data_IF_795596178614
#
_entry.id   IF_795596178614
#
_cell.length_a   1.000
_cell.length_b   1.000
_cell.length_c   1.000
_cell.angle_alpha   90.00
_cell.angle_beta   90.00
_cell.angle_gamma   90.00
#
_symmetry.space_group_name_H-M   'P 1'
#
loop_
_entity.id
_entity.type
_entity.pdbx_description
1 polymer ?
#
# COMPACT_ATOMS: atom_id res chain seq x y z
N UNK A 1 -25.90 23.26 -5.44
CA UNK A 1 -24.85 21.75 -5.23
C UNK A 1 -23.76 21.74 -4.42
N UNK A 2 -24.08 20.65 -3.72
CA UNK A 2 -23.34 20.10 -2.38
C UNK A 2 -22.04 19.63 -3.20
N UNK A 3 -21.20 20.40 -2.36
CA UNK A 3 -19.76 20.32 -2.86
C UNK A 3 -18.97 19.11 -2.09
N UNK A 4 -19.68 18.69 -0.97
CA UNK A 4 -19.45 16.80 -0.50
C UNK A 4 -19.66 16.30 -1.33
N UNK A 5 -20.88 16.05 -1.58
CA UNK A 5 -21.16 15.00 -3.00
C UNK A 5 -20.64 15.16 -3.97
N UNK A 6 -19.94 16.03 -4.70
CA UNK A 6 -18.64 16.36 -5.95
C UNK A 6 -17.41 15.56 -5.58
N UNK A 7 -16.91 15.57 -4.34
CA UNK A 7 -15.95 15.30 -3.48
C UNK A 7 -15.61 14.16 -3.12
N UNK A 8 -17.24 13.09 -2.89
CA UNK A 8 -16.97 11.94 -3.16
C UNK A 8 -17.59 11.01 -4.16
N UNK A 9 -17.87 11.77 -4.76
CA UNK A 9 -17.95 11.00 -6.47
C UNK A 9 -16.66 11.37 -7.07
N UNK A 10 -15.74 12.07 -6.93
CA UNK A 10 -14.33 12.20 -7.07
C UNK A 10 -13.39 11.11 -6.77
N UNK A 11 -13.65 11.01 -5.59
CA UNK A 11 -13.06 9.96 -4.84
C UNK A 11 -13.58 8.42 -5.21
N UNK A 12 -14.92 8.32 -5.08
CA UNK A 12 -14.78 6.80 -5.56
C UNK A 12 -14.19 6.67 -7.16
N UNK A 13 -14.10 7.67 -8.13
CA UNK A 13 -13.83 7.27 -9.29
C UNK A 13 -12.29 7.25 -9.16
N UNK A 14 -11.57 7.75 -8.25
CA UNK A 14 -9.91 7.64 -8.23
C UNK A 14 -9.79 6.33 -7.73
N UNK A 15 -10.76 5.55 -6.78
CA UNK A 15 -10.46 4.40 -6.37
C UNK A 15 -10.78 3.28 -7.35
N UNK A 16 -11.74 3.56 -8.42
CA UNK A 16 -11.80 2.53 -9.51
C UNK A 16 -11.16 2.66 -10.34
N UNK A 17 -10.08 3.90 -10.92
CA UNK A 17 -8.82 4.16 -11.78
C UNK A 17 -8.16 2.97 -10.96
N UNK A 18 -7.81 3.58 -9.48
CA UNK A 18 -7.00 2.54 -9.03
C UNK A 18 -7.10 1.40 -8.82
N UNK A 19 -7.96 0.64 -8.54
CA UNK A 19 -8.01 -0.81 -8.56
C UNK A 19 -8.14 -1.27 -10.07
N UNK A 20 -8.35 -0.79 -11.24
CA UNK A 20 -8.05 -0.77 -12.89
C UNK A 20 -6.84 -1.03 -12.94
N UNK A 21 -6.20 -0.24 -12.51
CA UNK A 21 -4.85 0.39 -12.68
C UNK A 21 -4.17 -0.85 -12.14
N UNK A 22 -4.46 -1.73 -10.80
CA UNK A 22 -4.00 -2.95 -10.16
C UNK A 22 -4.13 -4.02 -10.80
N UNK A 23 -5.51 -3.89 -11.15
CA UNK A 23 -5.92 -5.69 -11.95
C UNK A 23 -5.05 -5.56 -13.09
N UNK A 24 -4.89 -4.48 -13.52
CA UNK A 24 -4.07 -4.66 -15.23
C UNK A 24 -2.82 -4.83 -14.93
N UNK A 25 -2.08 -4.27 -13.95
CA UNK A 25 -0.51 -5.19 -13.24
C UNK A 25 -0.67 -6.08 -13.24
N UNK A 26 -1.52 -6.88 -12.54
CA UNK A 26 -1.59 -8.10 -12.13
C UNK A 26 -1.56 -9.03 -13.38
N UNK A 27 -2.91 -8.83 -14.08
CA UNK A 27 -2.83 -9.60 -15.32
C UNK A 27 -2.02 -9.46 -15.85
N UNK A 28 -0.82 -8.79 -16.33
CA UNK A 28 0.26 -8.60 -17.12
C UNK A 28 1.36 -9.71 -16.09
N UNK A 29 1.27 -10.13 -15.62
CA UNK A 29 2.12 -11.17 -14.58
C UNK A 29 1.14 -12.34 -13.86
N UNK A 30 -0.23 -12.57 -15.20
CA UNK A 30 -0.59 -13.62 -14.89
C UNK A 30 -1.62 -13.95 -13.95
N UNK A 31 -1.61 -12.79 -13.19
CA UNK A 31 -2.75 -13.23 -11.73
C UNK A 31 -3.98 -12.37 -12.16
N UNK A 32 -4.90 -13.12 -12.44
CA UNK A 32 -6.26 -12.71 -12.79
C UNK A 32 -7.17 -12.17 -10.98
N UNK A 33 -7.76 -11.61 -10.48
CA UNK A 33 -8.08 -10.92 -9.22
C UNK A 33 -9.65 -11.63 -9.60
N UNK A 34 -10.35 -12.43 -8.81
CA UNK A 34 -11.79 -12.88 -8.74
C UNK A 34 -12.64 -11.48 -8.31
N UNK A 35 -13.91 -11.91 -8.71
CA UNK A 35 -15.10 -10.37 -7.88
C UNK A 35 -14.80 -10.34 -6.35
N UNK A 36 -14.52 -11.73 -5.41
CA UNK A 36 -14.07 -11.42 -4.09
C UNK A 36 -13.13 -10.81 -4.06
N UNK A 37 -11.93 -11.33 -4.73
CA UNK A 37 -10.49 -10.43 -4.28
C UNK A 37 -10.68 -9.08 -4.51
N UNK A 38 -11.60 -8.52 -5.79
CA UNK A 38 -11.02 -7.33 -6.00
C UNK A 38 -12.02 -6.58 -5.43
N UNK A 39 -13.39 -7.28 -4.10
CA UNK A 39 -13.97 -6.99 -3.06
C UNK A 39 -13.21 -6.14 -1.89
N UNK A 40 -12.02 -6.90 -1.63
CA UNK A 40 -11.19 -7.44 -0.40
C UNK A 40 -10.58 -5.85 -0.88
N UNK A 41 -9.35 -6.17 -1.65
CA UNK A 41 -8.56 -5.09 -1.93
C UNK A 41 -9.43 -3.49 -1.45
N UNK A 42 -10.71 -3.04 -2.51
CA UNK A 42 -11.15 -2.25 -2.31
C UNK A 42 -11.33 -1.79 -0.65
N UNK A 43 -12.00 -2.84 -0.23
CA UNK A 43 -12.44 -2.98 1.29
C UNK A 43 -11.22 -2.55 2.06
N UNK A 44 -10.21 -2.94 2.12
CA UNK A 44 -9.06 -2.71 2.26
C UNK A 44 -7.91 -1.00 2.41
N UNK A 45 -8.55 -0.86 1.07
CA UNK A 45 -7.57 0.54 0.81
C UNK A 45 -8.89 1.60 1.13
N UNK A 46 -10.05 1.37 1.64
CA UNK A 46 -10.71 2.41 1.83
C UNK A 46 -10.98 2.21 3.51
N UNK A 47 -10.75 1.11 4.15
CA UNK A 47 -10.42 1.49 6.02
C UNK A 47 -9.44 1.63 6.00
N UNK A 48 -8.43 1.55 4.97
CA UNK A 48 -7.02 2.31 4.97
C UNK A 48 -6.68 3.88 4.98
N UNK A 49 -7.50 4.32 4.38
CA UNK A 49 -7.54 5.69 4.09
C UNK A 49 -7.87 6.57 5.53
N UNK A 50 -9.79 5.94 5.99
CA UNK A 50 -10.26 6.22 7.01
C UNK A 50 -9.55 6.07 8.13
N UNK A 51 -8.78 4.89 8.26
CA UNK A 51 -8.21 4.56 9.47
C UNK A 51 -6.78 5.74 9.74
N UNK A 52 -6.26 6.09 8.53
CA UNK A 52 -5.07 7.72 8.48
C UNK A 52 -5.88 8.86 8.36
N UNK A 53 -7.32 8.74 8.10
CA UNK A 53 -7.42 9.95 7.63
C UNK A 53 -6.96 10.79 6.66
N UNK A 54 -6.60 9.78 5.59
CA UNK A 54 -5.91 10.21 4.48
C UNK A 54 -6.96 10.73 3.67
N UNK A 55 -6.61 11.78 2.81
CA UNK A 55 -7.54 11.87 1.39
C UNK A 55 -6.59 11.57 0.14
N UNK A 56 -6.90 10.65 -0.90
CA UNK A 56 -5.99 10.63 -2.05
C UNK A 56 -6.83 11.02 -3.27
N UNK A 57 -6.25 11.38 -4.28
CA UNK A 57 -5.93 12.10 -5.49
C UNK A 57 -5.89 11.34 -6.67
N UNK A 58 -6.23 11.43 -7.23
CA UNK A 58 -5.14 10.49 -8.58
C UNK A 58 -5.53 8.87 -8.57
N UNK A 59 -4.49 8.17 -9.14
CA UNK A 59 -4.96 6.65 -8.58
C UNK A 59 -4.53 6.21 -7.76
N UNK A 60 -4.50 6.99 -6.37
CA UNK A 60 -3.46 6.94 -4.94
C UNK A 60 -2.45 5.78 -4.93
N UNK A 61 -1.50 5.04 -3.78
CA UNK A 61 -0.82 4.02 -3.80
C UNK A 61 -1.21 3.08 -4.27
N UNK A 62 -2.38 2.48 -4.45
CA UNK A 62 -2.57 1.06 -4.86
C UNK A 62 -1.84 0.67 -5.74
N UNK A 63 -1.69 1.55 -7.13
CA UNK A 63 -0.61 1.06 -8.50
C UNK A 63 0.40 0.98 -7.75
N UNK A 64 0.95 1.87 -7.34
CA UNK A 64 2.50 1.68 -6.82
C UNK A 64 3.31 0.62 -6.14
N UNK A 65 1.63 0.22 -4.93
CA UNK A 65 2.61 -0.67 -4.17
C UNK A 65 2.33 -2.22 -5.46
N UNK A 66 1.22 -2.28 -6.25
CA UNK A 66 1.19 -3.15 -6.86
C UNK A 66 2.99 -3.17 -7.95
N UNK A 67 3.01 -2.30 -8.30
CA UNK A 67 4.30 -2.22 -9.16
C UNK A 67 5.50 -2.52 -8.42
N UNK A 68 5.48 -2.66 -6.98
CA UNK A 68 6.55 -2.73 -6.78
C UNK A 68 6.77 -4.39 -6.02
N UNK A 69 5.82 -4.90 -5.18
CA UNK A 69 5.07 -6.06 -4.75
C UNK A 69 4.88 -7.11 -6.11
N UNK A 70 4.57 -6.74 -7.14
CA UNK A 70 3.85 -8.02 -8.18
C UNK A 70 5.23 -8.80 -8.50
N UNK A 71 6.05 -8.48 -8.41
CA UNK A 71 7.32 -9.34 -8.69
C UNK A 71 8.03 -10.08 -7.65
N UNK A 72 7.36 -9.70 -6.75
CA UNK A 72 8.21 -10.32 -5.34
C UNK A 72 8.07 -11.81 -5.29
N UNK A 73 9.37 -12.44 -4.84
CA UNK A 73 9.35 -13.83 -5.07
C UNK A 73 8.12 -14.83 -3.93
N UNK A 74 7.70 -13.78 -2.87
CA UNK A 74 6.92 -14.21 -1.85
C UNK A 74 5.46 -13.76 -2.43
N UNK A 75 5.22 -12.92 -3.43
CA UNK A 75 3.56 -12.89 -4.13
C UNK A 75 3.43 -14.02 -4.60
N UNK A 76 1.90 -14.54 -4.72
CA UNK A 76 1.93 -15.88 -5.48
C UNK A 76 0.10 -15.54 -5.99
N UNK A 77 -0.57 -16.66 -7.16
CA UNK A 77 -1.54 -16.10 -7.21
C UNK A 77 -2.29 -16.15 -5.69
N UNK A 78 -2.50 -16.81 -5.28
CA UNK A 78 -3.02 -17.18 -3.87
C UNK A 78 -3.25 -16.75 -2.51
N UNK A 79 -2.10 -15.83 -2.57
CA UNK A 79 -1.98 -15.06 -1.65
C UNK A 79 -1.65 -13.50 -1.84
N UNK A 80 -2.16 -13.01 -3.40
CA UNK A 80 -1.87 -12.18 -3.52
C UNK A 80 -2.91 -10.68 -3.14
N UNK A 81 -3.94 -11.72 -3.39
CA UNK A 81 -5.15 -10.14 -2.64
C UNK A 81 -4.66 -9.93 -1.22
N UNK A 82 -4.73 -11.44 -0.57
CA UNK A 82 -4.76 -10.96 1.05
C UNK A 82 -3.20 -10.03 1.17
N UNK A 83 -1.89 -10.07 0.58
CA UNK A 83 -0.38 -9.54 1.21
C UNK A 83 -1.12 -7.95 0.46
N UNK A 84 -1.52 -7.86 -0.72
CA UNK A 84 -2.25 -6.68 -1.42
C UNK A 84 -2.78 -5.55 -0.43
N UNK A 85 -3.61 -6.45 0.20
CA UNK A 85 -4.97 -5.57 1.58
C UNK A 85 -3.78 -5.31 2.68
N UNK A 86 -2.70 -6.08 3.00
CA UNK A 86 -2.26 -5.79 4.34
C UNK A 86 -1.44 -5.10 4.12
N UNK A 87 0.01 -4.99 2.88
CA UNK A 87 0.54 -4.33 2.57
C UNK A 87 -0.07 -2.53 2.17
N UNK A 88 -1.35 -1.87 2.35
CA UNK A 88 -1.82 -1.35 2.22
C UNK A 88 -1.86 -0.81 3.16
N UNK A 89 -2.44 -1.71 4.43
CA UNK A 89 -2.69 -1.60 5.51
C UNK A 89 -1.09 -0.80 6.49
N UNK A 90 -0.36 -1.57 5.97
CA UNK A 90 1.06 -1.31 6.30
C UNK A 90 1.81 0.31 5.95
N UNK A 91 1.76 0.26 4.50
CA UNK A 91 1.79 1.23 3.71
C UNK A 91 0.74 2.89 4.67
N UNK A 92 -0.25 2.76 4.24
CA UNK A 92 -0.73 3.92 4.90
C UNK A 92 -0.50 3.85 6.91
N UNK A 93 -0.28 2.98 7.55
CA UNK A 93 -0.37 3.29 8.83
C UNK A 93 1.27 3.92 8.96
N UNK A 94 2.32 3.34 8.36
CA UNK A 94 3.43 3.78 8.52
C UNK A 94 3.67 5.19 8.03
N UNK A 95 3.13 5.57 7.22
CA UNK A 95 2.74 6.76 6.11
C UNK A 95 2.56 7.82 7.27
N UNK A 96 1.42 7.34 8.09
CA UNK A 96 1.20 8.58 8.98
C UNK A 96 1.92 8.61 9.92
N UNK A 97 2.63 7.54 10.68
CA UNK A 97 3.12 7.54 11.83
C UNK A 97 4.81 7.98 11.12
N UNK A 98 5.41 8.32 10.61
CA UNK A 98 6.26 9.10 9.98
C UNK A 98 6.26 10.29 9.59
N UNK A 99 5.52 10.96 9.85
CA UNK A 99 4.51 11.84 9.85
C UNK A 99 5.71 12.81 8.91
N UNK A 100 5.55 12.33 7.70
CA UNK A 100 5.83 13.48 6.19
C UNK A 100 8.10 13.55 5.81
N UNK A 101 8.20 12.76 7.48
CA UNK A 101 9.94 12.11 7.39
C UNK A 101 9.82 11.80 6.32
N UNK A 102 9.61 10.96 5.43
CA UNK A 102 9.69 9.96 4.50
C UNK A 102 8.71 10.24 3.29
N UNK A 103 8.96 10.31 1.45
CA UNK A 103 8.10 10.21 0.70
C UNK A 103 7.40 9.00 0.38
N UNK A 104 6.50 8.82 0.23
CA UNK A 104 5.36 7.64 -0.46
C UNK A 104 6.79 7.27 -1.24
N UNK A 105 7.24 7.12 -2.28
CA UNK A 105 7.82 6.65 -3.22
C UNK A 105 9.23 5.84 -2.62
N UNK A 106 9.60 6.34 -1.33
CA UNK A 106 10.67 5.84 -0.56
C UNK A 106 10.44 4.95 0.46
N UNK A 107 9.30 5.43 1.39
CA UNK A 107 8.85 3.96 1.93
C UNK A 107 8.11 3.06 1.09
N UNK A 108 7.49 3.06 -0.11
CA UNK A 108 6.90 1.73 -0.48
C UNK A 108 8.31 0.99 -0.91
N UNK A 109 9.67 1.44 -1.43
CA UNK A 109 10.77 1.25 -1.69
C UNK A 109 11.62 0.50 -0.58
N UNK A 110 11.17 0.94 0.18
CA UNK A 110 11.79 -0.05 1.72
C UNK A 110 11.33 -0.91 1.91
N UNK A 111 9.83 -0.90 2.26
CA UNK A 111 9.03 -1.68 2.22
C UNK A 111 9.67 -3.30 1.47
N UNK A 112 9.59 -2.78 -0.14
CA UNK A 112 10.28 -3.83 -0.98
C UNK A 112 11.55 -4.33 -0.41
N UNK A 113 11.72 -3.36 0.08
CA UNK A 113 13.54 -3.98 0.02
C UNK A 113 13.53 -4.74 1.14
N UNK A 114 12.62 -4.84 2.02
CA UNK A 114 12.46 -5.17 3.84
C UNK A 114 12.46 -6.29 3.35
N UNK A 115 10.19 -6.35 2.83
CA UNK A 115 10.04 -7.68 2.73
C UNK A 115 10.60 -8.56 1.58
N UNK A 116 11.22 -8.59 0.48
CA UNK A 116 12.17 -9.29 -0.14
C UNK A 116 13.16 -9.81 0.78
N UNK A 117 13.89 -8.93 1.45
CA UNK A 117 14.89 -9.45 1.84
C UNK A 117 14.62 -10.17 3.57
N UNK A 118 15.26 -9.18 4.61
CA UNK A 118 15.48 -9.87 6.36
C UNK A 118 13.89 -10.10 6.21
N UNK A 119 12.81 -9.97 5.90
CA UNK A 119 11.54 -9.92 6.22
C UNK A 119 11.11 -11.46 5.21
N UNK A 120 11.50 -12.09 4.73
CA UNK A 120 11.15 -13.05 3.93
C UNK A 120 10.16 -13.00 3.32
N UNK A 121 8.95 -12.07 2.85
CA UNK A 121 7.61 -12.69 2.76
C UNK A 121 6.98 -12.20 4.07
N UNK A 122 7.62 -12.12 5.26
CA UNK A 122 6.75 -12.41 6.51
C UNK A 122 6.39 -10.94 6.78
N UNK A 123 4.37 -10.75 6.62
CA UNK A 123 4.15 -9.33 7.11
C UNK A 123 4.57 -9.05 8.32
N UNK A 124 4.24 -9.89 9.09
CA UNK A 124 4.42 -9.62 10.82
C UNK A 124 5.67 -8.94 10.74
N UNK A 125 6.65 -9.91 10.40
CA UNK A 125 8.26 -8.92 10.55
C UNK A 125 8.08 -7.75 9.61
N UNK A 126 7.46 -7.65 9.02
CA UNK A 126 7.86 -6.27 8.17
C UNK A 126 7.40 -5.13 9.12
N UNK A 127 6.03 -5.36 9.75
CA UNK A 127 5.19 -4.55 10.71
C UNK A 127 5.99 -4.16 11.85
N UNK A 128 6.08 -5.34 12.67
CA UNK A 128 6.99 -5.19 13.82
C UNK A 128 7.87 -5.06 13.71
N UNK A 129 9.02 -5.19 12.92
CA UNK A 129 10.52 -5.18 13.08
C UNK A 129 10.63 -4.40 11.79
N UNK A 130 10.91 -4.38 10.80
CA UNK A 130 11.36 -3.14 9.73
C UNK A 130 10.87 -1.86 9.60
N UNK A 131 9.52 -1.92 9.43
CA UNK A 131 8.79 -0.91 9.43
C UNK A 131 9.15 0.45 11.10
N UNK A 132 8.37 -0.48 12.32
CA UNK A 132 9.20 -0.13 13.23
C UNK A 132 10.42 0.83 13.64
N UNK A 133 11.42 -0.46 13.21
CA UNK A 133 12.88 0.66 13.29
C UNK A 133 13.04 1.98 12.48
N UNK A 134 12.43 1.81 11.48
CA UNK A 134 12.51 3.19 10.02
C UNK A 134 11.76 4.22 10.83
N UNK A 135 10.56 3.97 11.45
CA UNK A 135 9.96 5.00 11.99
C UNK A 135 10.72 5.71 13.41
N UNK A 136 11.43 4.58 14.20
CA UNK A 136 12.70 4.96 15.43
C UNK A 136 12.83 6.02 15.09
N UNK A 137 13.92 5.33 14.14
CA UNK A 137 15.35 5.86 13.86
C UNK A 137 14.67 7.64 12.95
N UNK A 138 13.73 7.60 12.12
CA UNK A 138 13.58 8.86 11.34
C UNK A 138 13.05 9.83 12.33
N UNK A 139 12.23 9.46 13.84
CA UNK A 139 11.94 10.20 14.65
C UNK A 139 13.08 10.59 15.42
N UNK A 140 14.35 9.95 15.81
CA UNK A 140 15.47 9.73 16.31
C UNK A 140 16.01 10.50 16.06
N UNK A 141 15.74 11.39 14.87
CA UNK A 141 17.03 12.15 14.08
C UNK A 141 18.07 11.49 13.52
N UNK A 142 18.32 10.17 13.56
CA UNK A 142 19.61 9.44 13.00
C UNK A 142 19.33 9.35 11.31
N UNK A 143 19.40 10.29 10.62
CA UNK A 143 19.32 10.38 9.28
C UNK A 143 20.55 9.92 8.62
N UNK A 144 21.55 9.84 9.31
CA UNK A 144 22.76 9.24 8.27
C UNK A 144 22.63 8.20 7.51
N UNK A 145 21.88 6.85 7.98
CA UNK A 145 21.78 5.68 7.33
C UNK A 145 20.27 5.80 6.05
N UNK A 146 19.70 6.75 5.92
CA UNK A 146 19.10 7.26 4.86
C UNK A 146 19.70 7.36 3.64
#
# INVERSE_FOLDING_TARGET
>A
MDKSLSIIKTAAENEKTGIAVCAKVLYEHGITLSEAETVAIVAAHTKALRDSGRVEFGEGALPALTKAFVSSPYITRENCAELLSELQATFYFFRSECDGLISDEKLIAFMKREFNGPAGGDIGYLNGTSMERLCARLKGKDSSWI
#
